data_IF_438982541491
#
_entry.id   IF_438982541491
#
_cell.length_a   1.000
_cell.length_b   1.000
_cell.length_c   1.000
_cell.angle_alpha   90.00
_cell.angle_beta   90.00
_cell.angle_gamma   90.00
#
_symmetry.space_group_name_H-M   'P 1'
#
loop_
_entity.id
_entity.type
_entity.pdbx_description
1 polymer ?
#
# COMPACT_ATOMS: atom_id res chain seq x y z
N UNK A 1 48.51 1.07 45.79
CA UNK A 1 47.08 0.35 45.79
C UNK A 1 46.69 1.05 45.49
N UNK A 2 46.50 0.86 43.85
CA UNK A 2 46.15 -0.22 42.90
C UNK A 2 44.46 -0.54 43.25
N UNK A 3 43.64 -0.19 42.13
CA UNK A 3 43.23 -1.10 41.21
C UNK A 3 42.28 -0.18 39.90
N UNK A 4 42.79 0.37 38.47
CA UNK A 4 42.22 0.48 37.75
C UNK A 4 41.00 -0.55 37.28
N UNK A 5 40.25 -0.25 36.77
CA UNK A 5 38.81 -1.02 36.38
C UNK A 5 38.64 -0.82 34.63
N UNK A 6 40.05 -0.98 33.61
CA UNK A 6 39.56 -1.65 32.50
C UNK A 6 38.30 -2.42 32.26
N UNK A 7 37.13 -1.76 31.78
CA UNK A 7 35.95 -2.21 31.07
C UNK A 7 36.36 -2.41 29.37
N UNK A 8 36.87 -3.66 29.02
CA UNK A 8 36.94 -4.25 27.58
C UNK A 8 35.36 -4.15 27.03
N UNK A 9 35.12 -3.59 26.07
CA UNK A 9 34.22 -3.30 25.18
C UNK A 9 34.84 -4.30 23.43
N UNK A 10 34.20 -5.55 24.37
CA UNK A 10 34.43 -6.72 23.43
C UNK A 10 34.06 -6.36 21.99
N UNK A 11 34.74 -6.13 21.29
CA UNK A 11 34.19 -6.03 19.40
C UNK A 11 33.79 -7.44 19.17
N UNK A 12 32.72 -7.85 18.93
CA UNK A 12 32.25 -8.96 18.82
C UNK A 12 31.99 -8.75 16.75
N UNK A 13 33.02 -9.69 16.46
CA UNK A 13 33.28 -9.19 14.83
C UNK A 13 31.99 -10.67 14.65
N UNK A 14 30.90 -10.63 13.88
CA UNK A 14 30.00 -10.83 13.25
C UNK A 14 30.32 -10.81 11.56
N UNK A 15 30.73 -11.85 11.36
CA UNK A 15 31.14 -12.65 9.94
C UNK A 15 29.86 -13.20 9.29
N UNK A 16 29.31 -12.38 9.01
CA UNK A 16 28.33 -12.80 7.64
C UNK A 16 29.28 -13.16 6.26
N UNK A 17 29.29 -14.39 6.04
CA UNK A 17 29.45 -14.56 4.63
C UNK A 17 28.08 -13.93 4.08
N UNK A 18 28.65 -12.78 3.13
CA UNK A 18 27.87 -12.02 2.23
C UNK A 18 28.09 -13.24 1.04
N UNK A 19 26.61 -14.17 0.36
CA UNK A 19 27.13 -13.93 -0.95
C UNK A 19 27.40 -13.43 -1.96
N UNK A 20 28.13 -13.02 -2.84
CA UNK A 20 28.90 -12.38 -3.42
C UNK A 20 27.15 -11.92 -4.26
N UNK A 21 27.25 -10.71 -4.39
CA UNK A 21 26.22 -9.89 -4.96
C UNK A 21 26.07 -10.46 -6.54
N UNK A 22 24.69 -11.22 -6.88
CA UNK A 22 24.81 -11.80 -8.02
C UNK A 22 24.51 -10.76 -8.52
N UNK A 23 25.08 -10.26 -9.99
CA UNK A 23 25.57 -9.23 -10.60
C UNK A 23 24.19 -9.29 -11.59
N UNK A 24 23.35 -8.67 -11.38
CA UNK A 24 21.95 -8.72 -11.33
C UNK A 24 22.36 -7.88 -12.82
N UNK A 25 21.34 -7.73 -14.11
CA UNK A 25 21.88 -7.93 -15.69
C UNK A 25 20.72 -7.40 -16.42
N UNK A 26 20.05 -5.79 -16.24
CA UNK A 26 18.54 -5.57 -16.99
C UNK A 26 18.34 -6.23 -18.06
N UNK A 27 17.17 -7.09 -18.53
CA UNK A 27 16.95 -8.34 -19.50
C UNK A 27 16.64 -7.15 -20.70
N UNK A 28 16.50 -5.91 -20.15
CA UNK A 28 16.33 -5.38 -21.35
C UNK A 28 16.96 -4.35 -22.11
N UNK A 29 18.24 -3.92 -21.56
CA UNK A 29 19.07 -2.89 -21.76
C UNK A 29 20.83 -3.41 -21.48
N UNK A 30 20.57 -4.86 -20.85
CA UNK A 30 22.15 -4.91 -20.17
C UNK A 30 22.96 -4.20 -19.58
N UNK A 31 22.26 -3.39 -18.83
CA UNK A 31 22.59 -2.61 -17.55
C UNK A 31 22.74 -3.09 -16.47
N UNK A 32 24.02 -2.91 -15.70
CA UNK A 32 24.39 -3.74 -14.53
C UNK A 32 25.00 -2.39 -13.48
N UNK A 33 24.78 -3.21 -12.01
CA UNK A 33 25.97 -2.22 -11.25
C UNK A 33 24.90 -1.05 -10.21
N UNK A 34 25.26 0.21 -10.24
CA UNK A 34 24.21 0.84 -9.73
C UNK A 34 23.56 1.84 -10.57
N UNK A 35 23.11 1.25 -11.71
CA UNK A 35 22.05 1.62 -12.51
C UNK A 35 21.12 0.85 -12.21
N UNK A 36 21.22 -0.91 -11.76
CA UNK A 36 20.13 -1.71 -11.12
C UNK A 36 20.30 -1.96 -9.58
N UNK A 37 18.99 -1.65 -9.07
CA UNK A 37 19.23 -1.24 -7.92
C UNK A 37 18.13 -2.62 -7.38
N UNK A 38 17.65 -2.85 -6.34
CA UNK A 38 16.38 -3.60 -5.98
C UNK A 38 15.33 -2.53 -5.96
N UNK A 39 13.86 -2.66 -6.06
CA UNK A 39 12.91 -1.49 -6.08
C UNK A 39 12.80 -0.68 -4.47
N UNK A 40 13.38 -1.65 -3.46
CA UNK A 40 12.88 -1.01 -1.66
C UNK A 40 14.50 0.31 -1.96
N UNK A 41 15.46 -0.17 -2.57
CA UNK A 41 16.84 0.51 -2.59
C UNK A 41 16.62 1.46 -3.49
N UNK A 42 16.01 1.50 -4.52
CA UNK A 42 15.64 2.45 -5.42
C UNK A 42 14.69 3.94 -5.17
N UNK A 43 13.72 3.32 -4.18
CA UNK A 43 12.60 3.97 -3.31
C UNK A 43 13.33 4.63 -2.13
N UNK A 44 14.09 4.07 -1.38
CA UNK A 44 15.15 4.68 -0.95
C UNK A 44 16.15 5.87 -0.71
N UNK A 45 16.17 5.71 -2.35
CA UNK A 45 17.55 6.67 -3.02
C UNK A 45 17.19 8.03 -2.55
N UNK A 46 17.98 9.01 -1.84
CA UNK A 46 17.41 10.46 -1.86
C UNK A 46 16.88 11.39 -2.76
N UNK A 47 17.25 11.02 -3.88
CA UNK A 47 16.94 11.50 -5.06
C UNK A 47 15.14 11.24 -5.52
N UNK A 48 14.72 10.03 -5.08
CA UNK A 48 13.21 9.56 -5.24
C UNK A 48 12.25 9.96 -5.26
N UNK A 49 12.41 11.17 -4.00
CA UNK A 49 10.73 12.35 -3.89
C UNK A 49 10.71 12.76 -4.79
N UNK A 50 11.90 13.72 -5.50
CA UNK A 50 11.96 14.62 -6.61
C UNK A 50 11.56 14.03 -8.09
N UNK A 51 12.20 12.76 -8.38
CA UNK A 51 11.70 11.92 -9.62
C UNK A 51 10.10 11.52 -9.36
N UNK A 52 9.22 11.70 -8.74
CA UNK A 52 8.47 10.75 -8.60
C UNK A 52 8.12 8.87 -8.56
N UNK A 53 9.40 8.62 -8.24
CA UNK A 53 9.86 7.22 -8.66
C UNK A 53 9.11 6.35 -7.60
N UNK A 54 9.03 6.49 -6.48
CA UNK A 54 8.04 6.13 -5.33
C UNK A 54 6.74 6.10 -5.31
N UNK A 55 6.00 7.07 -6.10
CA UNK A 55 4.81 6.88 -6.47
C UNK A 55 4.31 6.08 -7.33
N UNK A 56 5.19 5.99 -8.85
CA UNK A 56 5.38 4.84 -9.88
C UNK A 56 5.46 3.96 -9.26
N UNK A 57 6.05 3.31 -8.59
CA UNK A 57 6.79 2.03 -7.82
C UNK A 57 5.81 1.91 -6.39
N UNK A 58 4.98 2.44 -6.13
CA UNK A 58 4.23 2.83 -4.84
C UNK A 58 3.18 0.90 -4.82
N UNK A 59 3.96 0.33 -3.50
CA UNK A 59 3.87 -1.29 -3.42
C UNK A 59 1.91 -0.81 -2.70
N UNK A 60 1.52 -0.03 -2.35
CA UNK A 60 -0.08 -0.12 -1.73
C UNK A 60 -0.69 1.48 -2.37
N UNK A 61 -1.86 1.31 -1.95
CA UNK A 61 -2.35 2.42 -2.48
C UNK A 61 -2.25 3.62 -1.07
N UNK A 62 -2.78 5.03 -1.38
CA UNK A 62 -2.17 5.83 -0.54
C UNK A 62 -3.44 5.57 0.23
N UNK A 63 -3.20 5.06 1.90
CA UNK A 63 -4.70 5.25 2.57
C UNK A 63 -4.73 6.34 3.27
N UNK A 64 -5.90 7.15 3.19
CA UNK A 64 -6.01 8.13 3.88
C UNK A 64 -5.18 8.22 5.62
N UNK A 65 -4.40 9.28 6.01
CA UNK A 65 -4.09 8.73 7.51
C UNK A 65 -5.07 8.69 8.37
N UNK A 66 -5.21 7.85 9.21
CA UNK A 66 -6.13 7.55 10.62
C UNK A 66 -6.05 8.92 11.07
N UNK A 67 -5.76 10.04 11.18
CA UNK A 67 -6.04 11.43 11.64
C UNK A 67 -6.67 12.03 10.58
N UNK A 68 -6.81 11.74 9.43
CA UNK A 68 -8.23 12.47 8.44
C UNK A 68 -9.09 12.05 8.40
N UNK A 69 -9.46 10.90 8.70
CA UNK A 69 -10.75 10.01 8.86
C UNK A 69 -11.13 10.02 10.36
N UNK A 70 -10.81 10.62 11.49
CA UNK A 70 -10.88 10.90 12.65
C UNK A 70 -11.26 12.20 12.40
N UNK A 71 -10.60 13.01 11.78
CA UNK A 71 -11.21 14.23 11.79
C UNK A 71 -12.68 14.97 11.08
N UNK A 72 -12.48 14.11 10.03
CA UNK A 72 -13.76 13.89 9.66
C UNK A 72 -14.84 12.97 10.67
N UNK A 73 -14.65 12.12 11.39
CA UNK A 73 -15.46 12.17 12.24
C UNK A 73 -16.34 12.59 13.34
N UNK A 74 -14.84 13.57 14.12
CA UNK A 74 -15.13 14.46 15.07
C UNK A 74 -16.13 15.67 14.27
N UNK A 75 -15.66 16.27 12.94
CA UNK A 75 -16.42 17.38 12.09
C UNK A 75 -18.11 16.40 12.08
N UNK A 76 -18.60 15.24 11.91
CA UNK A 76 -20.25 14.91 11.95
C UNK A 76 -20.33 14.60 13.36
N UNK A 77 -19.42 14.32 13.81
CA UNK A 77 -20.24 13.99 15.49
C UNK A 77 -20.14 15.80 16.32
N UNK A 78 -19.52 16.81 15.87
CA UNK A 78 -19.92 18.30 16.21
C UNK A 78 -20.77 18.48 15.29
N UNK A 79 -21.17 18.79 14.67
CA UNK A 79 -22.94 19.02 13.55
C UNK A 79 -24.04 18.11 14.01
N UNK A 80 -23.63 16.43 14.28
CA UNK A 80 -24.93 16.00 15.14
C UNK A 80 -25.13 16.54 16.79
N UNK A 81 -24.37 16.85 17.43
CA UNK A 81 -24.03 17.29 18.29
C UNK A 81 -25.08 18.85 18.32
N UNK A 82 -24.87 19.57 17.26
CA UNK A 82 -25.44 20.85 17.32
C UNK A 82 -26.92 20.94 17.07
N UNK A 83 -26.93 19.75 16.12
CA UNK A 83 -28.57 19.24 15.83
C UNK A 83 -29.40 18.79 17.07
N UNK A 84 -28.70 18.63 17.92
CA UNK A 84 -29.51 17.57 19.30
C UNK A 84 -29.81 18.88 20.16
N UNK A 85 -28.40 19.49 20.09
CA UNK A 85 -28.98 20.74 21.01
C UNK A 85 -30.18 22.28 20.69
N UNK A 86 -30.10 21.67 19.17
CA UNK A 86 -31.17 22.57 18.56
C UNK A 86 -32.67 22.09 18.63
N UNK A 87 -32.26 20.84 18.73
CA UNK A 87 -33.40 19.56 19.06
C UNK A 87 -34.35 19.82 20.80
N UNK A 88 -33.09 19.74 21.42
CA UNK A 88 -33.51 20.16 23.08
C UNK A 88 -34.06 21.75 23.05
N UNK A 89 -33.88 22.13 22.37
CA UNK A 89 -33.84 23.89 22.50
C UNK A 89 -35.60 23.74 21.81
N UNK A 90 -35.80 23.24 21.11
CA UNK A 90 -37.40 22.90 20.35
C UNK A 90 -38.06 22.36 21.52
N UNK A 91 -37.82 21.53 22.29
CA UNK A 91 -38.50 20.98 23.73
C UNK A 91 -38.80 21.94 24.65
N UNK A 92 -37.88 22.83 24.75
CA UNK A 92 -37.94 23.40 25.89
C UNK A 92 -39.21 24.54 25.72
N UNK A 93 -38.97 25.31 24.43
CA UNK A 93 -39.83 26.19 24.00
C UNK A 93 -41.14 25.94 23.17
N UNK A 94 -41.63 24.68 23.43
CA UNK A 94 -42.95 23.90 22.93
C UNK A 94 -43.13 24.41 21.34
N UNK A 95 -41.19 23.69 20.49
CA UNK A 95 -41.75 24.26 19.26
C UNK A 95 -41.47 22.95 18.86
N UNK A 96 -42.45 21.89 18.42
CA UNK A 96 -42.15 20.31 18.06
C UNK A 96 -41.87 20.23 16.26
N UNK A 97 -41.71 21.59 15.35
CA UNK A 97 -41.24 21.60 14.69
C UNK A 97 -39.56 21.23 14.74
N UNK A 98 -38.70 21.96 15.51
CA UNK A 98 -37.08 21.94 16.12
C UNK A 98 -37.06 20.40 16.41
N UNK A 99 -37.77 20.08 17.09
CA UNK A 99 -37.48 18.89 18.07
C UNK A 99 -37.36 17.74 17.16
N UNK A 100 -38.61 17.88 16.39
CA UNK A 100 -38.43 16.22 15.44
C UNK A 100 -37.06 16.48 14.31
N UNK A 101 -37.14 17.81 13.80
CA UNK A 101 -36.56 17.82 12.49
C UNK A 101 -35.00 18.14 13.22
N UNK A 102 -34.91 18.62 14.29
CA UNK A 102 -33.35 18.53 15.21
C UNK A 102 -33.16 16.88 14.93
N UNK A 103 -33.73 16.51 15.89
CA UNK A 103 -33.62 14.77 16.14
C UNK A 103 -33.44 13.66 14.75
N UNK A 104 -34.54 14.03 14.24
CA UNK A 104 -34.17 13.44 12.32
C UNK A 104 -32.53 13.68 11.58
N UNK A 105 -32.61 15.30 11.61
CA UNK A 105 -31.20 15.37 11.20
C UNK A 105 -29.92 14.90 12.47
N UNK A 106 -30.00 15.22 13.54
CA UNK A 106 -28.98 14.53 14.17
C UNK A 106 -28.71 12.90 14.00
N UNK A 107 -29.65 11.88 14.42
CA UNK A 107 -29.91 10.45 13.78
C UNK A 107 -29.21 10.39 12.28
N UNK A 108 -29.72 11.06 11.58
CA UNK A 108 -29.11 10.67 9.55
C UNK A 108 -27.66 11.21 9.77
N UNK A 109 -27.23 12.62 10.58
CA UNK A 109 -25.58 12.79 10.45
C UNK A 109 -24.87 11.51 11.13
N UNK A 110 -25.60 10.84 11.98
CA UNK A 110 -24.96 10.17 12.94
C UNK A 110 -25.01 8.95 12.35
N UNK A 111 -25.80 8.23 11.71
CA UNK A 111 -25.80 7.04 11.11
C UNK A 111 -24.91 7.36 9.90
N UNK A 112 -25.16 8.44 8.68
CA UNK A 112 -24.53 8.66 7.75
C UNK A 112 -22.38 8.69 8.07
N UNK A 113 -22.12 9.17 9.07
CA UNK A 113 -20.57 9.68 9.91
C UNK A 113 -20.62 7.61 9.79
N UNK A 114 -21.30 6.90 10.44
CA UNK A 114 -20.74 5.51 10.94
C UNK A 114 -20.83 4.89 9.83
N UNK A 115 -21.19 4.90 8.94
CA UNK A 115 -21.30 4.23 7.43
C UNK A 115 -20.05 4.52 6.73
N UNK A 116 -19.51 6.16 6.69
CA UNK A 116 -18.27 6.47 6.20
C UNK A 116 -16.76 5.57 6.97
N UNK A 117 -17.17 5.99 8.00
CA UNK A 117 -15.79 5.21 9.36
C UNK A 117 -15.86 3.90 8.77
N UNK A 118 -17.11 3.11 8.59
CA UNK A 118 -17.08 1.82 8.41
C UNK A 118 -16.55 1.58 7.15
N UNK A 119 -17.06 1.96 5.96
CA UNK A 119 -16.12 2.06 4.95
C UNK A 119 -14.91 2.42 4.64
N UNK A 120 -14.32 3.48 5.17
CA UNK A 120 -12.95 3.72 5.21
C UNK A 120 -12.13 2.34 6.24
N UNK A 121 -12.93 1.62 7.18
CA UNK A 121 -12.52 0.83 8.36
C UNK A 121 -11.96 -0.85 7.21
N UNK A 122 -13.15 -0.92 6.18
CA UNK A 122 -13.11 -1.75 5.79
C UNK A 122 -12.02 -1.82 4.36
N UNK A 123 -11.83 -0.80 4.12
CA UNK A 123 -11.01 -0.48 2.71
C UNK A 123 -9.44 -0.98 3.42
N UNK A 124 -9.20 0.00 4.63
CA UNK A 124 -8.18 -0.65 5.29
C UNK A 124 -7.65 -1.67 5.75
N UNK A 125 -8.71 -2.28 5.79
CA UNK A 125 -8.57 -4.00 6.68
C UNK A 125 -8.08 -4.92 5.07
N UNK A 126 -8.79 -4.59 3.85
CA UNK A 126 -8.47 -4.86 2.78
C UNK A 126 -7.00 -4.62 2.17
N UNK A 127 -6.37 -3.32 2.35
CA UNK A 127 -5.24 -2.67 2.01
C UNK A 127 -4.25 -3.40 3.44
N UNK A 128 -4.59 -3.84 4.46
CA UNK A 128 -3.68 -4.58 5.77
C UNK A 128 -3.46 -5.96 5.23
N UNK A 129 -4.96 -6.79 4.46
CA UNK A 129 -4.74 -8.13 4.28
C UNK A 129 -3.79 -8.62 3.30
N UNK A 130 -3.88 -7.15 2.05
CA UNK A 130 -2.80 -7.49 0.43
C UNK A 130 -1.49 -7.27 0.95
N UNK A 131 -1.22 -6.35 2.16
CA UNK A 131 0.15 -5.41 2.15
C UNK A 131 1.00 -6.47 2.52
N UNK A 132 0.96 -7.68 2.99
CA UNK A 132 2.26 -8.80 2.92
C UNK A 132 2.54 -9.11 1.55
N UNK A 133 1.71 -9.24 0.88
CA UNK A 133 1.83 -9.88 -0.47
C UNK A 133 2.14 -9.18 -1.77
N UNK A 134 1.77 -7.64 -1.29
CA UNK A 134 2.27 -7.08 -2.31
C UNK A 134 4.01 -6.55 -1.99
N UNK A 135 4.11 -6.19 -0.59
CA UNK A 135 5.51 -6.24 -0.06
C UNK A 135 6.95 -7.68 -0.51
N UNK A 136 5.91 -8.74 -0.70
CA UNK A 136 7.22 -9.83 -1.41
C UNK A 136 6.93 -9.70 -2.70
N UNK A 137 6.14 -9.61 -3.44
CA UNK A 137 6.51 -8.99 -4.78
C UNK A 137 7.46 -7.49 -5.00
N UNK A 138 7.07 -6.97 -4.05
CA UNK A 138 7.70 -5.60 -4.27
C UNK A 138 8.92 -5.60 -4.24
N UNK A 139 9.53 -6.32 -2.75
CA UNK A 139 10.45 -6.66 -2.42
C UNK A 139 11.59 -7.38 -3.09
N UNK A 140 11.47 -8.17 -3.80
CA UNK A 140 11.89 -9.36 -4.80
C UNK A 140 12.31 -8.82 -6.32
N UNK A 141 11.41 -7.75 -6.72
CA UNK A 141 12.03 -7.01 -7.81
C UNK A 141 12.57 -5.66 -7.99
N UNK A 142 13.77 -5.54 -9.22
CA UNK A 142 14.30 -4.71 -9.30
C UNK A 142 14.34 -3.86 -10.09
N UNK A 143 14.74 -2.59 -10.15
CA UNK A 143 14.22 -0.83 -11.20
C UNK A 143 15.99 -0.81 -11.46
N UNK A 144 16.07 -0.55 -13.00
CA UNK A 144 17.11 -0.41 -13.74
C UNK A 144 16.64 1.72 -13.87
N UNK A 145 17.90 2.16 -13.44
CA UNK A 145 17.39 3.23 -13.81
C UNK A 145 18.09 4.08 -15.45
N UNK A 146 18.88 3.27 -16.09
CA UNK A 146 18.80 3.62 -17.24
C UNK A 146 17.63 3.22 -18.52
N UNK A 147 16.69 2.42 -18.16
CA UNK A 147 15.75 2.24 -19.09
C UNK A 147 14.40 2.40 -18.55
N UNK A 148 14.20 2.64 -17.50
CA UNK A 148 13.05 2.73 -16.00
C UNK A 148 12.45 1.31 -16.00
N UNK A 149 12.89 0.17 -16.70
CA UNK A 149 11.98 -1.05 -16.06
C UNK A 149 12.36 -1.92 -15.10
N UNK A 150 11.31 -2.70 -14.39
CA UNK A 150 11.20 -3.11 -13.14
C UNK A 150 11.08 -4.61 -13.67
N UNK A 151 12.08 -5.82 -12.83
CA UNK A 151 11.75 -6.83 -13.32
C UNK A 151 12.32 -7.74 -12.35
N UNK A 152 11.64 -9.42 -12.49
CA UNK A 152 12.62 -9.91 -11.60
C UNK A 152 13.93 -11.00 -12.19
N UNK A 153 14.86 -10.66 -11.00
CA UNK A 153 16.28 -11.36 -11.60
C UNK A 153 15.97 -13.05 -11.70
N UNK A 154 15.48 -12.89 -10.93
CA UNK A 154 14.99 -15.12 -11.35
C UNK A 154 13.79 -15.43 -12.20
N UNK A 155 13.19 -14.13 -12.66
CA UNK A 155 12.55 -14.44 -14.08
C UNK A 155 11.14 -14.99 -13.55
N UNK A 156 11.05 -15.15 -11.84
CA UNK A 156 9.96 -15.10 -11.47
C UNK A 156 9.10 -14.04 -10.14
N UNK A 157 8.18 -13.79 -9.89
CA UNK A 157 7.01 -14.27 -10.79
C UNK A 157 6.48 -14.44 -12.06
N UNK A 158 7.11 -13.05 -12.76
CA UNK A 158 6.83 -12.36 -13.59
C UNK A 158 7.67 -12.80 -15.09
N UNK A 159 7.79 -13.34 -16.01
CA UNK A 159 8.92 -13.55 -17.08
C UNK A 159 9.34 -12.28 -17.71
N UNK A 160 10.57 -11.54 -17.76
CA UNK A 160 10.91 -10.31 -18.06
C UNK A 160 10.96 -9.03 -17.41
N UNK A 161 11.06 -7.62 -18.63
CA UNK A 161 10.55 -6.15 -18.22
C UNK A 161 9.51 -5.93 -18.13
N UNK A 162 8.66 -4.94 -16.80
CA UNK A 162 7.33 -4.35 -16.74
C UNK A 162 8.18 -3.01 -16.91
N UNK A 163 7.12 -2.37 -17.51
CA UNK A 163 7.33 -0.64 -17.23
C UNK A 163 6.94 -0.90 -15.48
N UNK A 164 7.25 0.57 -14.69
CA UNK A 164 6.70 1.03 -13.80
C UNK A 164 5.05 1.11 -13.79
N UNK A 165 4.44 1.14 -14.23
CA UNK A 165 2.85 1.33 -14.36
C UNK A 165 2.56 -0.55 -14.44
N UNK A 166 2.81 -1.18 -15.15
CA UNK A 166 2.90 -2.61 -15.23
C UNK A 166 2.87 -3.21 -14.31
N UNK A 167 4.42 -2.67 -13.39
CA UNK A 167 5.18 -3.25 -12.69
C UNK A 167 3.73 -3.11 -11.11
N UNK A 168 3.36 -1.43 -10.94
CA UNK A 168 2.23 -1.25 -10.11
C UNK A 168 0.64 -2.03 -10.01
N UNK A 169 0.51 -1.88 -11.82
CA UNK A 169 -0.71 -2.21 -11.76
C UNK A 169 -0.34 -4.00 -11.13
N UNK A 170 0.50 -4.70 -11.46
CA UNK A 170 0.67 -6.29 -11.72
C UNK A 170 0.70 -6.54 -9.61
N UNK A 171 1.40 -5.62 -8.78
CA UNK A 171 1.58 -5.74 -7.40
C UNK A 171 0.04 -5.73 -7.07
N UNK A 172 -0.41 -4.56 -7.36
CA UNK A 172 -1.94 -3.79 -6.71
C UNK A 172 -2.70 -5.07 -7.19
N UNK A 173 -2.63 -5.87 -8.76
CA UNK A 173 -4.23 -7.03 -8.82
C UNK A 173 -3.41 -7.84 -7.88
N UNK A 174 -2.43 -8.57 -7.20
CA UNK A 174 -1.80 -9.84 -6.96
C UNK A 174 -2.44 -9.41 -5.75
N UNK A 175 -2.64 -8.34 -4.83
CA UNK A 175 -2.23 -8.15 -3.37
C UNK A 175 -3.99 -7.75 -2.94
N UNK A 176 -4.91 -7.57 -4.16
CA UNK A 176 -6.35 -7.36 -3.89
C UNK A 176 -6.85 -6.19 -4.08
N UNK A 177 -5.59 -4.98 -4.55
CA UNK A 177 -6.03 -3.73 -4.83
C UNK A 177 -7.02 -3.34 -6.23
N UNK A 178 -7.50 -4.07 -6.42
CA UNK A 178 -8.27 -3.96 -7.85
C UNK A 178 -9.11 -2.70 -7.78
N UNK A 179 -9.51 -2.17 -6.74
CA UNK A 179 -10.92 -1.16 -6.53
C UNK A 179 -10.02 -0.39 -6.43
N UNK A 180 -9.21 0.09 -6.12
CA UNK A 180 -7.97 1.23 -5.58
C UNK A 180 -7.06 1.58 -6.77
N UNK A 181 -7.54 0.67 -7.92
CA UNK A 181 -6.53 1.14 -9.12
C UNK A 181 -7.07 2.12 -9.58
N UNK A 182 -6.45 3.49 -10.57
CA UNK A 182 -6.67 4.39 -11.01
C UNK A 182 -7.36 4.13 -12.66
N UNK A 183 -8.29 4.73 -13.43
CA UNK A 183 -8.71 4.17 -14.44
C UNK A 183 -7.48 4.04 -15.34
N UNK A 184 -6.67 5.00 -15.55
CA UNK A 184 -5.25 4.98 -16.37
C UNK A 184 -4.73 3.15 -15.98
N UNK A 185 -4.62 3.48 -14.89
CA UNK A 185 -3.80 2.05 -14.14
C UNK A 185 -4.74 0.80 -14.94
N UNK A 186 -5.79 0.77 -15.08
CA UNK A 186 -6.54 -0.27 -15.14
C UNK A 186 -6.86 -0.34 -16.83
N UNK A 187 -6.20 0.42 -17.66
CA UNK A 187 -6.32 0.33 -19.14
C UNK A 187 -4.67 0.00 -19.57
N UNK A 188 -4.20 0.25 -18.48
CA UNK A 188 -1.98 -0.40 -18.61
C UNK A 188 -2.41 -2.18 -18.93
N UNK A 189 -2.21 -2.08 -20.40
CA UNK A 189 -2.01 -3.58 -20.71
C UNK A 189 -1.18 -4.29 -20.00
N UNK A 190 -1.10 -5.36 -19.24
CA UNK A 190 0.29 -6.37 -18.58
C UNK A 190 0.10 -7.17 -20.40
N UNK A 191 2.10 -7.08 -20.36
CA UNK A 191 2.62 -8.43 -21.34
C UNK A 191 1.58 -9.52 -20.51
N UNK A 192 1.42 -10.52 -22.06
CA UNK A 192 1.48 -11.94 -21.37
C UNK A 192 1.99 -12.85 -20.61
N UNK A 193 1.71 -13.32 -19.20
CA UNK A 193 2.68 -13.96 -18.27
C UNK A 193 2.85 -15.29 -19.28
N UNK A 194 3.98 -15.46 -20.26
CA UNK A 194 4.90 -16.51 -20.86
C UNK A 194 4.73 -17.66 -19.73
N UNK A 195 3.59 -18.78 -19.76
CA UNK A 195 3.41 -19.48 -18.74
C UNK A 195 5.07 -20.19 -18.96
N UNK A 196 5.71 -20.23 -17.66
CA UNK A 196 6.63 -21.23 -16.85
C UNK A 196 5.96 -22.27 -17.43
N UNK A 197 6.43 -22.95 -18.27
CA UNK A 197 6.40 -24.50 -19.07
C UNK A 197 5.50 -25.48 -18.49
N UNK A 198 4.68 -26.37 -19.35
CA UNK A 198 3.73 -26.89 -18.91
C UNK A 198 4.22 -28.17 -17.48
N UNK A 199 3.65 -28.21 -16.00
CA UNK A 199 3.54 -29.32 -15.55
C UNK A 199 2.85 -28.76 -14.37
N UNK A 200 1.22 -28.83 -14.08
CA UNK A 200 0.47 -28.92 -13.19
C UNK A 200 -0.65 -29.87 -13.74
N UNK A 201 -0.95 -30.82 -13.30
CA UNK A 201 -1.93 -31.90 -13.71
C UNK A 201 -3.41 -31.08 -13.20
N UNK A 202 -4.66 -30.78 -14.28
CA UNK A 202 -5.62 -30.16 -13.47
C UNK A 202 -6.65 -31.04 -12.56
N UNK A 203 -6.58 -30.21 -11.48
CA UNK A 203 -7.63 -31.07 -10.41
C UNK A 203 -8.97 -30.39 -10.84
N UNK A 204 -9.95 -31.17 -11.75
CA UNK A 204 -11.31 -31.71 -11.80
C UNK A 204 -12.36 -31.66 -10.12
N UNK A 205 -13.02 -30.43 -9.74
CA UNK A 205 -13.68 -30.54 -9.04
C UNK A 205 -15.18 -30.12 -9.65
N UNK A 206 -15.86 -31.08 -9.81
CA UNK A 206 -17.71 -31.12 -10.23
C UNK A 206 -18.36 -30.59 -9.32
N UNK A 207 -19.23 -30.02 -10.04
CA UNK A 207 -20.39 -29.82 -9.16
C UNK A 207 -21.72 -30.86 -9.06
N UNK A 208 -21.42 -31.50 -8.46
CA UNK A 208 -22.52 -32.26 -7.92
C UNK A 208 -23.87 -31.34 -6.35
#
# INVERSE_FOLDING_TARGET
MATEKSEEAKQTSAGGFGAAPVMTVCPRCGASGSSVRTVPDACAAPDSPGSGLSDRLAKAPGVESRFDSFTHFLEGMVLAFVCAGLARHGVQNDKPLFTTGGAALAVLLFVGTLWVVRGEARERATVAAGRPRAEELWAAACFCASCESVFYPTGSPWPGPLTTDQFRKYVWTEAGFTKQLDEKLKQVELPPRTPAGPTAPGGAHGHA
#
